data_IF_054307734267
#
_entry.id   IF_054307734267
#
_cell.length_a   1.000
_cell.length_b   1.000
_cell.length_c   1.000
_cell.angle_alpha   90.00
_cell.angle_beta   90.00
_cell.angle_gamma   90.00
#
_symmetry.space_group_name_H-M   'P 1'
#
loop_
_entity.id
_entity.type
_entity.pdbx_description
1 polymer ?
#
# COMPACT_ATOMS: atom_id res chain seq x y z
N UNK A 1 -20.65 15.05 17.71
CA UNK A 1 -19.85 13.84 17.89
C UNK A 1 -20.41 13.22 16.32
N UNK A 2 -19.82 13.13 15.36
CA UNK A 2 -20.49 12.23 13.94
C UNK A 2 -20.05 11.20 14.09
N UNK A 3 -20.64 9.91 13.90
CA UNK A 3 -20.33 8.41 14.29
C UNK A 3 -20.05 7.70 12.84
N UNK A 4 -19.07 7.36 13.10
CA UNK A 4 -18.39 6.56 11.69
C UNK A 4 -19.83 5.52 11.63
N UNK A 5 -20.33 5.42 10.66
CA UNK A 5 -21.56 4.19 10.29
C UNK A 5 -21.28 3.02 10.72
N UNK A 6 -21.98 2.15 10.71
CA UNK A 6 -21.56 0.77 11.02
C UNK A 6 -21.49 0.54 9.64
N UNK A 7 -20.46 -0.39 9.28
CA UNK A 7 -20.02 -0.91 7.62
C UNK A 7 -21.33 -1.95 7.62
N UNK A 8 -22.00 -2.19 6.53
CA UNK A 8 -22.39 -2.85 5.85
C UNK A 8 -21.79 -4.43 5.70
N UNK A 9 -22.55 -5.59 5.72
CA UNK A 9 -21.79 -7.19 5.98
C UNK A 9 -20.36 -7.06 4.48
N UNK A 10 -21.47 -6.41 3.37
CA UNK A 10 -20.52 -6.19 2.10
C UNK A 10 -18.73 -5.83 2.35
N UNK A 11 -18.98 -4.04 2.84
CA UNK A 11 -17.88 -3.82 3.26
C UNK A 11 -16.76 -4.56 4.27
N UNK A 12 -17.76 -4.98 5.33
CA UNK A 12 -16.89 -5.73 6.26
C UNK A 12 -16.09 -7.10 5.74
N UNK A 13 -16.77 -7.43 4.78
CA UNK A 13 -16.48 -8.58 4.11
C UNK A 13 -15.11 -8.28 3.42
N UNK A 14 -15.42 -7.53 2.52
CA UNK A 14 -14.31 -7.14 1.69
C UNK A 14 -12.92 -6.58 2.46
N UNK A 15 -12.98 -5.63 3.50
CA UNK A 15 -12.34 -5.62 4.12
C UNK A 15 -11.31 -6.51 5.22
N UNK A 16 -12.43 -7.71 5.44
CA UNK A 16 -12.04 -9.14 5.82
C UNK A 16 -10.51 -9.75 4.82
N UNK A 17 -10.95 -9.70 3.40
CA UNK A 17 -10.49 -9.86 2.46
C UNK A 17 -9.04 -9.52 2.52
N UNK A 18 -9.20 -8.06 2.71
CA UNK A 18 -7.51 -6.97 2.74
C UNK A 18 -7.10 -7.27 3.74
N UNK A 19 -7.52 -7.69 4.81
CA UNK A 19 -7.01 -8.11 6.28
C UNK A 19 -5.82 -9.45 6.20
N UNK A 20 -6.98 -10.90 5.87
CA UNK A 20 -6.03 -11.55 5.36
C UNK A 20 -5.23 -11.68 4.46
N UNK A 21 -5.44 -11.02 3.01
CA UNK A 21 -4.18 -10.67 2.35
C UNK A 21 -3.14 -10.12 2.93
N UNK A 22 -2.97 -9.35 3.76
CA UNK A 22 -1.97 -8.98 4.36
C UNK A 22 -1.59 -9.63 5.55
N UNK A 23 -2.20 -10.24 6.11
CA UNK A 23 -1.64 -11.19 7.04
C UNK A 23 -0.59 -12.49 6.38
N UNK A 24 -1.10 -12.61 4.91
CA UNK A 24 -0.53 -13.78 4.27
C UNK A 24 0.69 -13.24 3.61
N UNK A 25 0.87 -11.79 3.10
CA UNK A 25 1.84 -11.02 2.53
C UNK A 25 2.75 -11.48 3.40
N UNK A 26 2.97 -10.82 5.13
CA UNK A 26 3.54 -11.03 6.07
C UNK A 26 4.33 -12.28 6.75
N UNK A 27 3.59 -13.06 6.29
CA UNK A 27 4.28 -14.65 6.44
C UNK A 27 5.08 -14.81 5.38
N UNK A 28 4.37 -14.59 4.33
CA UNK A 28 4.86 -14.99 3.21
C UNK A 28 6.65 -14.48 3.29
N UNK A 29 6.47 -13.08 3.48
CA UNK A 29 8.15 -12.36 3.84
C UNK A 29 8.81 -13.13 4.89
N UNK A 30 8.56 -13.43 6.03
CA UNK A 30 8.75 -13.77 7.22
C UNK A 30 9.26 -15.12 6.61
N UNK A 31 8.56 -16.14 5.65
CA UNK A 31 9.18 -17.47 5.64
C UNK A 31 10.34 -17.14 4.54
N UNK A 32 10.66 -16.36 3.60
CA UNK A 32 11.33 -16.04 2.53
C UNK A 32 12.70 -15.57 3.70
N UNK A 33 12.49 -14.45 4.24
CA UNK A 33 13.51 -14.01 5.40
C UNK A 33 13.76 -15.68 6.11
N UNK A 34 13.36 -16.42 6.99
CA UNK A 34 13.91 -17.29 7.37
C UNK A 34 14.68 -18.02 6.54
N UNK A 35 14.46 -18.91 5.52
CA UNK A 35 15.00 -19.01 4.40
C UNK A 35 16.46 -18.73 4.13
N UNK A 36 16.49 -17.24 3.41
CA UNK A 36 17.58 -16.51 3.91
C UNK A 36 18.57 -16.77 4.74
N UNK A 37 17.91 -16.35 6.37
CA UNK A 37 18.49 -16.46 7.68
C UNK A 37 19.42 -17.66 7.99
N UNK A 38 18.76 -19.14 7.55
CA UNK A 38 19.13 -20.37 7.68
C UNK A 38 20.02 -20.50 6.54
N UNK A 39 19.84 -20.11 5.40
CA UNK A 39 21.08 -20.39 4.36
C UNK A 39 22.57 -19.76 4.61
N UNK A 40 22.28 -18.40 5.15
CA UNK A 40 23.26 -17.89 5.93
C UNK A 40 24.09 -18.14 6.74
N UNK A 41 23.75 -18.96 7.69
CA UNK A 41 24.24 -19.93 8.80
C UNK A 41 25.17 -21.00 7.91
N UNK A 42 24.55 -21.46 7.11
CA UNK A 42 25.73 -22.08 6.18
C UNK A 42 26.83 -21.72 5.20
N UNK A 43 26.53 -20.34 5.44
CA UNK A 43 27.55 -19.38 4.30
C UNK A 43 26.79 -18.65 3.17
N UNK A 44 25.42 -19.23 2.64
CA UNK A 44 25.42 -18.90 1.77
C UNK A 44 24.25 -17.74 1.68
N UNK A 45 24.52 -16.80 1.07
CA UNK A 45 24.35 -15.58 1.21
C UNK A 45 23.29 -15.62 -0.37
N UNK A 46 22.00 -15.13 0.03
CA UNK A 46 20.86 -15.11 -1.14
C UNK A 46 20.50 -13.27 -1.36
N UNK A 47 20.84 -12.54 -2.01
CA UNK A 47 19.93 -11.55 -2.13
C UNK A 47 18.71 -11.35 -1.37
N UNK A 48 18.29 -9.81 -1.05
CA UNK A 48 17.08 -9.55 -0.48
C UNK A 48 16.09 -9.52 -1.64
N UNK A 49 15.03 -10.01 -1.75
CA UNK A 49 13.86 -10.28 -2.52
C UNK A 49 13.28 -11.59 -2.69
N UNK A 50 12.05 -11.68 -2.58
CA UNK A 50 11.38 -13.39 -2.51
C UNK A 50 11.51 -13.88 -4.13
N UNK A 51 11.78 -13.35 -5.00
CA UNK A 51 11.78 -13.66 -6.82
C UNK A 51 13.14 -14.43 -6.68
N UNK A 52 14.62 -13.58 -5.90
CA UNK A 52 15.78 -14.62 -5.94
C UNK A 52 15.66 -15.72 -4.81
N UNK A 53 15.08 -16.09 -3.64
CA UNK A 53 14.66 -17.14 -2.72
C UNK A 53 13.57 -18.41 -3.75
N UNK A 54 12.34 -17.82 -4.67
CA UNK A 54 11.89 -18.40 -5.20
C UNK A 54 12.56 -19.23 -6.75
N UNK A 55 13.59 -18.71 -7.51
CA UNK A 55 14.39 -19.17 -7.81
C UNK A 55 15.73 -19.89 -7.66
N UNK A 56 16.31 -19.06 -6.97
CA UNK A 56 18.08 -19.63 -6.84
C UNK A 56 17.97 -20.75 -5.48
N UNK A 57 16.65 -20.77 -4.72
CA UNK A 57 16.95 -21.92 -3.90
C UNK A 57 16.51 -23.57 -4.05
N UNK A 58 15.79 -22.98 -5.18
CA UNK A 58 15.53 -24.88 -6.10
C UNK A 58 17.22 -25.53 -6.34
N UNK A 59 17.63 -24.65 -7.30
CA UNK A 59 19.12 -25.13 -7.86
C UNK A 59 20.12 -25.70 -6.99
N UNK A 60 19.89 -24.99 -6.03
CA UNK A 60 21.07 -24.73 -4.68
C UNK A 60 20.79 -26.19 -4.04
N UNK A 61 19.71 -26.16 -3.38
CA UNK A 61 19.33 -27.48 -2.90
C UNK A 61 19.37 -29.01 -3.96
N UNK A 62 18.98 -29.04 -4.98
CA UNK A 62 19.61 -29.92 -5.95
C UNK A 62 20.71 -30.19 -6.73
N UNK A 63 21.80 -28.90 -6.37
CA UNK A 63 23.01 -29.48 -6.36
C UNK A 63 23.90 -29.96 -5.51
N UNK A 64 24.08 -31.33 -6.33
CA UNK A 64 24.65 -32.15 -5.58
C UNK A 64 26.08 -31.83 -5.08
N UNK A 65 26.87 -31.21 -5.61
CA UNK A 65 28.52 -30.72 -5.56
C UNK A 65 28.35 -29.56 -3.93
N UNK A 66 27.42 -29.10 -3.49
CA UNK A 66 27.32 -28.47 -2.38
C UNK A 66 27.75 -29.40 -1.13
N UNK A 67 27.87 -28.36 -0.12
CA UNK A 67 28.07 -29.38 1.59
C UNK A 67 26.73 -29.45 2.38
N UNK A 68 25.93 -28.90 1.92
CA UNK A 68 24.53 -29.17 2.37
C UNK A 68 24.26 -30.28 2.50
N UNK A 69 23.90 -30.87 3.93
CA UNK A 69 23.36 -32.14 4.12
C UNK A 69 22.24 -32.66 3.64
N UNK A 70 21.75 -33.76 3.29
CA UNK A 70 20.50 -34.31 3.30
C UNK A 70 19.17 -33.59 4.01
N UNK A 71 19.48 -34.12 5.20
CA UNK A 71 18.04 -33.77 5.90
C UNK A 71 17.91 -31.67 6.01
N UNK A 72 19.02 -30.76 5.83
CA UNK A 72 19.17 -29.36 5.54
C UNK A 72 18.12 -29.19 4.65
N UNK A 73 18.53 -30.25 3.40
CA UNK A 73 17.90 -29.72 2.10
C UNK A 73 16.55 -30.19 2.25
N UNK A 74 16.19 -31.10 2.52
CA UNK A 74 14.73 -31.81 2.96
C UNK A 74 13.74 -30.67 3.91
N UNK A 75 14.54 -29.85 4.83
CA UNK A 75 14.06 -28.77 5.62
C UNK A 75 13.91 -27.60 4.59
N UNK A 76 14.51 -26.89 4.30
CA UNK A 76 14.61 -25.90 3.36
C UNK A 76 13.54 -26.47 2.22
N UNK A 77 13.11 -27.24 1.75
CA UNK A 77 12.35 -28.01 0.62
C UNK A 77 10.94 -27.47 1.26
N UNK A 78 11.16 -28.54 1.87
CA UNK A 78 9.65 -27.98 2.96
C UNK A 78 8.99 -26.51 3.45
N UNK A 79 10.34 -25.72 3.55
CA UNK A 79 9.87 -23.98 3.72
C UNK A 79 9.72 -22.99 2.62
N UNK A 80 10.35 -24.39 1.63
CA UNK A 80 9.88 -23.43 -0.43
C UNK A 80 8.31 -24.14 -0.43
N UNK A 81 8.01 -25.17 -0.36
CA UNK A 81 6.86 -25.80 -0.33
C UNK A 81 5.45 -24.58 0.24
N UNK A 82 5.85 -24.42 1.55
CA UNK A 82 4.84 -23.58 2.45
C UNK A 82 4.93 -22.42 1.72
N UNK A 83 6.17 -21.91 1.26
CA UNK A 83 6.50 -20.43 0.63
C UNK A 83 5.20 -20.41 -0.83
N UNK A 84 5.35 -21.25 -1.47
CA UNK A 84 4.65 -21.51 -2.48
C UNK A 84 3.22 -21.35 -2.12
N UNK A 85 3.18 -22.01 -1.20
CA UNK A 85 1.20 -22.16 -1.05
C UNK A 85 0.99 -20.62 -0.16
N UNK A 86 1.57 -20.51 0.27
CA UNK A 86 1.43 -18.51 0.60
C UNK A 86 1.36 -17.96 -0.54
N UNK A 87 2.38 -17.79 -1.43
CA UNK A 87 1.89 -16.92 -2.54
C UNK A 87 0.55 -17.16 -3.35
N UNK A 88 0.41 -18.65 -4.00
CA UNK A 88 -0.66 -19.34 -4.30
C UNK A 88 -2.10 -18.35 -3.21
N UNK A 89 -2.35 -18.63 -1.93
CA UNK A 89 -2.96 -18.07 -1.31
C UNK A 89 -3.18 -16.14 -1.18
N UNK A 90 -2.10 -15.54 -1.82
CA UNK A 90 -1.98 -14.22 -1.95
C UNK A 90 -3.11 -14.12 -2.90
N UNK A 91 -2.45 -14.98 -4.18
CA UNK A 91 -3.27 -14.58 -5.44
C UNK A 91 -4.30 -15.01 -5.41
N UNK A 92 -4.86 -15.74 -4.87
CA UNK A 92 -6.30 -16.26 -4.56
C UNK A 92 -6.91 -14.89 -4.22
N UNK A 93 -6.01 -14.26 -3.21
CA UNK A 93 -7.09 -13.35 -2.33
C UNK A 93 -6.95 -11.84 -3.22
N UNK A 94 -6.25 -11.86 -3.69
CA UNK A 94 -6.00 -10.79 -5.11
C UNK A 94 -7.00 -11.06 -6.25
N UNK A 95 -7.24 -11.65 -6.50
CA UNK A 95 -8.19 -12.12 -7.88
C UNK A 95 -9.49 -11.83 -7.17
N UNK A 96 -9.69 -12.45 -5.76
CA UNK A 96 -11.35 -11.98 -5.13
C UNK A 96 -11.37 -10.46 -4.71
N UNK A 97 -10.31 -10.00 -4.44
CA UNK A 97 -10.51 -8.32 -4.28
C UNK A 97 -11.03 -7.92 -5.92
N UNK A 98 -9.64 -7.80 -7.07
CA UNK A 98 -9.88 -7.98 -8.03
C UNK A 98 -11.52 -7.96 -8.54
N UNK A 99 -11.96 -9.18 -8.33
CA UNK A 99 -13.12 -9.20 -8.94
C UNK A 99 -14.53 -7.94 -8.09
N UNK A 100 -14.61 -8.27 -7.04
CA UNK A 100 -15.19 -7.10 -6.41
C UNK A 100 -14.69 -5.66 -6.75
N UNK A 101 -13.74 -5.23 -6.81
CA UNK A 101 -13.69 -3.46 -7.25
C UNK A 101 -13.90 -3.78 -9.02
N UNK A 102 -13.75 -5.21 -10.10
CA UNK A 102 -14.98 -4.96 -11.17
C UNK A 102 -16.03 -4.38 -10.76
N UNK A 103 -16.79 -5.27 -9.98
CA UNK A 103 -18.03 -5.30 -9.93
C UNK A 103 -18.31 -3.57 -9.02
N UNK A 104 -17.18 -2.46 -8.26
CA UNK A 104 -17.81 -1.61 -7.71
C UNK A 104 -17.69 -0.58 -8.39
N UNK A 105 -18.39 0.11 -8.52
CA UNK A 105 -18.02 1.57 -9.86
C UNK A 105 -17.61 2.63 -8.77
N UNK A 106 -17.59 3.08 -7.12
CA UNK A 106 -16.61 3.80 -7.00
C UNK A 106 -15.35 3.26 -7.18
N UNK A 107 -15.23 1.86 -6.67
CA UNK A 107 -13.63 1.00 -6.65
C UNK A 107 -13.00 1.86 -8.35
N UNK A 108 -13.84 1.66 -8.76
CA UNK A 108 -13.25 1.30 -10.31
C UNK A 108 -13.17 3.26 -10.98
N UNK A 109 -13.64 4.19 -9.98
CA UNK A 109 -13.94 5.58 -10.72
C UNK A 109 -11.88 6.18 -9.48
N UNK A 110 -12.01 5.11 -8.44
CA UNK A 110 -10.88 5.55 -7.21
C UNK A 110 -9.70 5.28 -7.79
N UNK A 111 -9.60 4.42 -8.64
CA UNK A 111 -8.25 3.34 -9.34
C UNK A 111 -7.89 4.41 -10.59
N UNK A 112 -8.64 5.24 -11.24
CA UNK A 112 -7.93 6.20 -12.11
C UNK A 112 -7.32 7.36 -11.38
N UNK A 113 -7.17 7.80 -10.28
CA UNK A 113 -6.34 8.21 -9.29
C UNK A 113 -4.90 8.15 -9.72
N UNK A 114 -3.96 8.57 -10.27
CA UNK A 114 -2.41 8.38 -10.12
C UNK A 114 -1.79 7.81 -9.03
N UNK A 115 -1.48 6.61 -8.71
CA UNK A 115 -1.19 6.15 -7.37
C UNK A 115 -2.45 5.36 -6.44
N UNK A 116 -3.25 5.33 -7.40
CA UNK A 116 -4.29 4.56 -6.37
C UNK A 116 -4.83 3.39 -7.55
N UNK A 117 -4.63 1.63 -7.20
CA UNK A 117 -4.37 0.94 -7.68
C UNK A 117 -5.89 -0.20 -7.54
N UNK A 118 -6.64 -0.96 -7.94
CA UNK A 118 -7.56 -1.72 -7.44
C UNK A 118 -7.53 -2.40 -6.29
N UNK A 119 -6.86 -2.46 -5.60
CA UNK A 119 -6.35 -2.84 -3.98
C UNK A 119 -6.46 -1.77 -3.27
N UNK A 120 -5.91 -0.43 -3.47
CA UNK A 120 -6.08 0.72 -2.72
C UNK A 120 -7.18 1.20 -2.86
N UNK A 121 -8.05 1.45 -3.89
CA UNK A 121 -9.15 1.68 -4.27
C UNK A 121 -10.55 0.64 -3.46
N UNK A 122 -10.38 -0.52 -3.39
CA UNK A 122 -11.10 -1.37 -3.16
C UNK A 122 -11.35 -1.30 -1.22
N UNK A 123 -10.08 -1.02 -0.87
CA UNK A 123 -9.87 -0.86 0.22
C UNK A 123 -10.01 0.24 0.96
N UNK A 124 -10.54 1.58 -0.31
CA UNK A 124 -10.48 2.96 0.70
C UNK A 124 -12.22 3.14 0.17
N UNK A 125 -12.76 2.64 -0.44
CA UNK A 125 -14.38 2.69 -0.73
C UNK A 125 -15.17 1.55 0.44
N UNK A 126 -14.47 0.39 0.58
CA UNK A 126 -15.14 -0.31 1.93
C UNK A 126 -14.99 0.36 3.23
N UNK A 127 -13.50 0.75 3.50
CA UNK A 127 -13.47 1.53 4.53
C UNK A 127 -13.94 3.10 4.83
N UNK A 128 -13.94 3.85 4.03
CA UNK A 128 -14.61 5.33 3.86
C UNK A 128 -15.82 5.09 3.90
N UNK A 129 -16.95 4.35 3.57
CA UNK A 129 -18.18 4.58 3.21
C UNK A 129 -19.00 5.30 2.72
N UNK A 130 -19.70 6.00 3.33
CA UNK A 130 -20.17 7.22 3.06
C UNK A 130 -19.43 8.73 2.98
N UNK A 131 -18.79 8.88 2.14
CA UNK A 131 -17.79 9.93 2.60
C UNK A 131 -18.18 11.36 3.05
N UNK A 132 -19.60 11.46 2.65
CA UNK A 132 -20.18 12.72 3.75
C UNK A 132 -20.26 13.01 4.93
N UNK A 133 -19.61 11.90 5.57
CA UNK A 133 -19.63 11.50 7.08
C UNK A 133 -18.20 12.53 7.32
N UNK A 134 -17.64 12.67 6.53
CA UNK A 134 -16.20 14.01 6.39
C UNK A 134 -16.63 14.95 6.13
N UNK A 135 -16.60 16.39 6.40
CA UNK A 135 -16.59 17.38 6.41
C UNK A 135 -15.86 18.34 5.49
N UNK A 136 -14.37 17.53 5.35
CA UNK A 136 -13.45 17.59 3.93
C UNK A 136 -12.53 16.73 3.89
N UNK A 137 -12.00 16.59 2.98
CA UNK A 137 -11.03 15.93 2.32
C UNK A 137 -9.71 15.91 3.23
N UNK A 138 -9.74 16.41 3.79
CA UNK A 138 -8.51 17.74 5.18
C UNK A 138 -8.55 16.65 6.15
N UNK A 139 -10.16 16.35 6.76
CA UNK A 139 -10.40 15.26 7.90
C UNK A 139 -10.14 13.70 7.36
N UNK A 140 -10.30 13.39 6.31
CA UNK A 140 -10.02 11.82 5.57
C UNK A 140 -8.33 11.92 5.63
N UNK A 141 -7.80 13.15 5.05
CA UNK A 141 -5.93 12.80 5.39
C UNK A 141 -5.81 12.57 6.45
N UNK A 142 -6.24 13.05 7.72
CA UNK A 142 -5.84 13.41 9.12
C UNK A 142 -6.55 11.99 9.89
N UNK A 143 -7.96 11.36 9.24
CA UNK A 143 -7.94 9.65 9.61
C UNK A 143 -7.54 8.86 9.68
N UNK A 144 -6.48 9.07 7.88
CA UNK A 144 -5.82 8.11 7.80
C UNK A 144 -4.34 8.61 7.98
N UNK A 145 -4.09 9.23 8.96
CA UNK A 145 -2.55 9.82 9.32
C UNK A 145 -1.72 10.31 9.04
N UNK A 146 -1.58 10.61 7.50
CA UNK A 146 -1.25 11.56 6.61
C UNK A 146 -1.12 13.07 7.07
N UNK A 147 -1.31 13.44 7.81
CA UNK A 147 -0.97 14.40 8.26
C UNK A 147 -0.17 15.17 9.73
N UNK A 148 0.83 16.40 9.58
CA UNK A 148 1.75 15.87 10.60
C UNK A 148 1.21 16.04 12.19
N UNK A 149 2.17 14.91 12.93
CA UNK A 149 2.04 15.90 14.46
C UNK A 149 1.71 16.90 14.67
N UNK A 150 0.83 17.35 15.77
CA UNK A 150 0.64 18.68 16.45
C UNK A 150 1.49 18.14 17.91
N UNK A 151 2.46 19.38 18.09
CA UNK A 151 3.08 19.70 19.42
C UNK A 151 3.04 20.92 19.76
N UNK A 152 2.05 21.52 20.78
CA UNK A 152 2.02 22.72 20.79
C UNK A 152 2.08 23.08 21.98
N UNK A 153 2.81 24.01 22.79
CA UNK A 153 2.68 24.35 24.63
C UNK A 153 3.05 25.55 24.12
N UNK A 154 2.32 26.45 25.11
CA UNK A 154 2.48 27.95 25.77
C UNK A 154 2.33 28.48 24.23
N UNK A 155 1.32 28.71 23.63
CA UNK A 155 0.85 29.53 22.43
C UNK A 155 2.29 29.26 21.03
N UNK A 156 2.87 28.26 21.19
CA UNK A 156 3.27 28.07 20.02
C UNK A 156 3.38 26.44 19.52
N UNK A 157 2.96 26.69 18.40
CA UNK A 157 2.45 25.89 17.31
C UNK A 157 3.76 24.83 16.80
N UNK A 158 4.15 23.83 17.10
CA UNK A 158 4.62 23.04 16.28
C UNK A 158 4.47 22.09 15.92
N UNK A 159 4.73 21.54 14.57
CA UNK A 159 4.53 20.48 13.45
C UNK A 159 5.67 19.67 13.67
N UNK A 160 5.47 18.13 13.82
CA UNK A 160 6.47 17.44 13.43
C UNK A 160 5.95 16.43 12.32
N UNK A 161 6.71 15.20 12.39
CA UNK A 161 6.66 13.98 11.42
C UNK A 161 5.43 13.61 11.45
N UNK A 162 5.12 13.03 10.41
CA UNK A 162 3.55 12.42 9.69
C UNK A 162 2.98 11.74 11.25
N UNK A 163 1.65 11.91 11.41
CA UNK A 163 1.03 11.65 12.63
C UNK A 163 0.76 9.99 12.85
N UNK A 164 1.23 9.23 11.59
CA UNK A 164 0.60 7.84 11.53
C UNK A 164 -0.68 7.29 12.55
N UNK A 165 -1.19 7.98 13.29
CA UNK A 165 -3.04 7.75 13.88
C UNK A 165 -3.73 7.31 12.64
N UNK A 166 -4.06 6.11 12.63
CA UNK A 166 -5.09 6.43 11.64
C UNK A 166 -4.66 4.93 11.38
N UNK A 167 -5.22 4.04 10.11
CA UNK A 167 -5.44 2.32 9.76
C UNK A 167 -4.19 2.81 9.14
N UNK A 168 -3.26 1.66 9.33
CA UNK A 168 -1.47 1.49 8.97
C UNK A 168 -1.80 0.47 7.85
N UNK A 169 -2.52 -0.27 7.75
CA UNK A 169 -2.85 -1.09 6.19
C UNK A 169 -3.18 0.28 5.06
N UNK A 170 -4.18 1.04 5.07
CA UNK A 170 -4.76 1.78 4.30
C UNK A 170 -3.58 3.08 4.02
N UNK A 171 -3.28 3.54 5.32
CA UNK A 171 -2.23 4.51 4.79
C UNK A 171 -0.49 3.29 4.40
N UNK A 172 -0.20 2.45 4.20
CA UNK A 172 0.46 1.51 3.75
C UNK A 172 0.12 1.92 2.44
N UNK A 173 -0.86 1.17 1.84
CA UNK A 173 -1.45 1.00 0.64
C UNK A 173 -0.75 2.97 -0.33
N UNK A 174 -1.42 3.42 0.37
CA UNK A 174 -1.10 4.92 -0.26
C UNK A 174 -0.03 5.21 -0.51
N UNK A 175 0.72 5.30 0.30
CA UNK A 175 2.09 5.55 0.39
C UNK A 175 3.12 4.71 -0.49
N UNK A 176 2.78 3.22 -0.80
CA UNK A 176 3.14 2.72 -1.44
C UNK A 176 3.11 3.30 -2.82
N UNK A 177 1.28 3.56 -3.32
CA UNK A 177 0.95 4.03 -4.53
C UNK A 177 1.51 5.12 -4.93
N UNK A 178 1.62 6.35 -3.98
CA UNK A 178 2.38 7.18 -4.07
C UNK A 178 4.01 7.30 -4.62
N UNK A 179 4.82 6.20 -3.89
CA UNK A 179 6.04 5.90 -4.34
C UNK A 179 6.00 5.01 -5.35
N UNK A 180 4.97 4.41 -6.32
CA UNK A 180 4.99 4.04 -7.62
C UNK A 180 4.82 5.23 -8.49
N UNK A 181 4.33 6.18 -7.99
CA UNK A 181 4.02 7.53 -9.19
C UNK A 181 5.33 8.04 -9.03
N UNK A 182 6.26 8.10 -8.08
CA UNK A 182 7.65 9.02 -7.77
C UNK A 182 8.19 8.33 -8.75
N UNK A 183 8.28 6.73 -8.79
CA UNK A 183 9.25 6.13 -9.32
C UNK A 183 8.92 6.08 -10.84
N UNK A 184 7.27 6.00 -11.51
CA UNK A 184 8.08 6.64 -12.92
C UNK A 184 8.27 7.70 -13.16
N UNK A 185 7.94 9.01 -12.13
CA UNK A 185 8.41 10.02 -12.89
C UNK A 185 9.90 10.10 -12.88
N UNK A 186 10.32 9.50 -11.77
CA UNK A 186 11.66 9.61 -12.31
C UNK A 186 12.38 8.63 -13.17
N UNK A 187 11.91 7.91 -13.95
CA UNK A 187 11.80 7.23 -14.90
C UNK A 187 11.94 8.21 -16.76
N UNK A 188 11.36 9.43 -16.56
CA UNK A 188 10.69 10.54 -17.50
C UNK A 188 11.94 11.87 -17.57
N UNK A 189 12.07 11.46 -18.91
CA UNK A 189 13.69 12.77 -19.18
C UNK A 189 12.96 14.28 -18.93
N UNK A 190 11.66 14.79 -19.16
CA UNK A 190 11.05 15.98 -18.66
C UNK A 190 9.71 15.65 -17.94
N UNK A 191 10.27 15.09 -16.37
CA UNK A 191 9.28 15.04 -15.91
C UNK A 191 8.60 16.21 -15.25
N UNK A 192 7.51 16.59 -15.55
CA UNK A 192 6.47 17.98 -15.33
C UNK A 192 5.27 17.57 -14.45
N UNK A 193 4.98 18.39 -13.68
CA UNK A 193 3.87 18.91 -13.04
C UNK A 193 4.76 18.69 -11.63
N UNK A 194 3.39 19.18 -10.57
CA UNK A 194 3.48 19.59 -9.29
C UNK A 194 4.54 18.66 -8.63
N UNK A 195 4.14 17.08 -8.40
CA UNK A 195 5.25 16.22 -8.02
C UNK A 195 6.63 15.88 -8.21
N UNK A 196 7.33 15.81 -9.53
CA UNK A 196 7.83 16.30 -10.10
C UNK A 196 8.84 17.15 -9.49
N UNK A 197 8.12 18.94 -8.91
CA UNK A 197 8.63 19.91 -8.49
C UNK A 197 9.08 19.53 -7.02
N UNK A 198 7.89 19.09 -5.79
CA UNK A 198 8.02 18.15 -4.98
C UNK A 198 9.18 17.38 -4.52
N UNK A 199 9.76 15.96 -5.68
CA UNK A 199 10.28 15.62 -5.49
C UNK A 199 12.19 16.29 -5.76
N UNK A 200 12.16 17.33 -6.70
CA UNK A 200 13.30 17.82 -7.08
C UNK A 200 13.64 18.92 -5.31
N UNK A 201 12.50 19.23 -4.84
CA UNK A 201 13.26 19.60 -3.50
C UNK A 201 12.89 19.24 -2.19
N UNK A 202 12.58 18.14 -2.31
CA UNK A 202 12.66 17.64 -0.80
C UNK A 202 12.62 16.05 -1.15
N UNK A 203 13.09 15.03 0.01
CA UNK A 203 13.14 13.68 -0.21
C UNK A 203 12.31 12.87 -0.83
N UNK A 204 12.27 11.81 -1.25
CA UNK A 204 11.41 11.02 -2.04
C UNK A 204 10.41 10.28 -0.78
N UNK A 205 10.49 10.49 0.31
CA UNK A 205 9.75 9.87 1.25
C UNK A 205 8.84 10.86 1.91
N UNK A 206 9.22 12.23 1.86
CA UNK A 206 8.55 13.34 2.07
C UNK A 206 7.84 13.45 0.70
N UNK A 207 7.91 13.29 -0.96
CA UNK A 207 6.90 13.82 -1.51
C UNK A 207 5.72 12.56 -1.83
N UNK A 208 6.32 11.09 -0.87
CA UNK A 208 5.35 9.92 -0.88
C UNK A 208 4.32 10.27 0.08
N UNK A 209 4.75 10.72 1.32
CA UNK A 209 3.59 11.26 2.29
C UNK A 209 2.48 12.51 1.36
N UNK A 210 3.41 13.16 0.68
CA UNK A 210 2.70 14.63 0.34
C UNK A 210 1.74 14.09 -1.12
N UNK A 211 2.19 13.26 -2.11
CA UNK A 211 1.00 12.97 -2.43
C UNK A 211 0.00 11.32 -2.44
N UNK A 212 0.12 11.17 -1.04
CA UNK A 212 -0.56 10.27 -0.28
C UNK A 212 -1.91 11.34 0.08
N UNK A 213 -1.20 12.31 0.72
CA UNK A 213 -1.93 13.38 1.61
C UNK A 213 -2.93 13.93 0.62
N UNK A 214 -2.44 14.25 -0.96
CA UNK A 214 -3.31 14.69 -2.08
C UNK A 214 -4.23 14.08 -2.37
N UNK A 215 -3.99 13.16 -2.87
CA UNK A 215 -4.74 11.57 -3.22
C UNK A 215 -5.86 11.62 -1.89
N UNK A 216 -5.62 11.33 -0.79
CA UNK A 216 -6.51 10.98 0.28
C UNK A 216 -8.06 12.61 0.23
N UNK A 217 -7.44 13.63 -0.33
CA UNK A 217 -8.20 14.57 -0.21
C UNK A 217 -8.92 14.63 -1.88
N UNK A 218 -8.43 14.15 -2.97
CA UNK A 218 -8.93 13.53 -3.85
C UNK A 218 -10.18 12.85 -3.98
N UNK A 219 -9.63 11.58 -3.19
CA UNK A 219 -10.60 10.57 -3.03
C UNK A 219 -12.01 10.95 -2.33
N UNK A 220 -12.05 11.55 -1.25
CA UNK A 220 -13.00 12.42 -0.59
C UNK A 220 -13.84 13.17 -1.21
N UNK A 221 -13.35 13.90 -2.01
CA UNK A 221 -14.08 14.89 -3.12
C UNK A 221 -14.75 14.04 -4.28
N UNK A 222 -14.04 12.45 -5.03
CA UNK A 222 -14.65 12.14 -6.08
C UNK A 222 -15.71 11.22 -5.10
N UNK A 223 -16.29 10.90 -3.79
CA UNK A 223 -16.86 9.93 -3.10
C UNK A 223 -18.10 10.89 -2.73
N UNK A 224 -17.74 12.50 -2.17
CA UNK A 224 -18.76 12.82 -1.33
C UNK A 224 -19.55 14.18 -2.29
N UNK A 225 -18.41 13.84 -3.67
CA UNK A 225 -19.34 15.15 -4.44
C UNK A 225 -20.16 13.98 -6.04
N UNK A 226 -19.95 12.68 -5.79
CA UNK A 226 -20.05 11.76 -7.22
C UNK A 226 -19.23 11.96 -8.26
N UNK A 227 -18.20 12.20 -8.37
CA UNK A 227 -16.92 13.40 -9.60
C UNK A 227 -16.51 12.05 -10.06
N UNK A 228 -16.03 12.04 -11.25
CA UNK A 228 -15.30 11.19 -11.85
C UNK A 228 -13.88 12.22 -11.54
N UNK A 229 -12.80 11.36 -11.51
CA UNK A 229 -10.76 12.03 -11.61
C UNK A 229 -10.70 12.29 -13.05
N UNK A 230 -10.32 13.83 -13.04
CA UNK A 230 -9.49 14.62 -14.17
C UNK A 230 -8.20 15.22 -13.20
N UNK A 231 -7.43 14.52 -14.43
CA UNK A 231 -6.39 14.32 -14.33
C UNK A 231 -5.99 16.41 -14.94
N UNK A 232 -6.42 16.98 -15.74
CA UNK A 232 -6.79 18.20 -15.80
C UNK A 232 -7.52 19.37 -14.89
N UNK A 233 -8.25 19.07 -14.07
CA UNK A 233 -9.01 19.70 -13.24
C UNK A 233 -8.38 20.99 -12.87
N UNK A 234 -8.75 21.94 -12.94
CA UNK A 234 -8.38 23.40 -12.33
C UNK A 234 -9.35 24.03 -11.56
N UNK A 235 -9.07 24.20 -10.35
CA UNK A 235 -10.16 24.91 -9.19
C UNK A 235 -10.66 26.27 -10.06
N UNK A 236 -11.72 26.18 -10.47
CA UNK A 236 -11.92 27.35 -10.83
C UNK A 236 -12.07 28.50 -9.31
N UNK A 237 -11.40 29.84 -9.78
CA UNK A 237 -11.51 30.49 -8.39
C UNK A 237 -13.09 30.74 -8.45
N UNK A 238 -13.91 30.61 -6.76
CA UNK A 238 -14.84 31.23 -6.51
C UNK A 238 -14.71 32.49 -6.59
N UNK A 239 -15.27 33.69 -7.45
CA UNK A 239 -15.30 35.29 -7.59
C UNK A 239 -16.46 35.04 -6.42
N UNK A 240 -16.04 35.51 -5.61
CA UNK A 240 -16.78 36.52 -4.10
C UNK A 240 -17.20 37.27 -4.27
#
# INVERSE_FOLDING_TARGET
MRFVPVKNVEQQAVLALHRVRQAFVRARTAQANQIRGLLGEFGIVIPQGIGYIANRVPELIEDGANYLRGAFRLLVQRLLDHLKDLDRQVEELEAKIHAWHRGSELSRKLAEVPGIGPITASALVASIGDAKNFDSGRQVAAWLGLVPKQHSSGGKAGLLGMSKRGDTYLRTLLIHGARSVIYRVGQKTEACGWIAGVVKQRNKNIAAVALANKNARIVWALLAHGRNFDAGYVRQATTV
#
